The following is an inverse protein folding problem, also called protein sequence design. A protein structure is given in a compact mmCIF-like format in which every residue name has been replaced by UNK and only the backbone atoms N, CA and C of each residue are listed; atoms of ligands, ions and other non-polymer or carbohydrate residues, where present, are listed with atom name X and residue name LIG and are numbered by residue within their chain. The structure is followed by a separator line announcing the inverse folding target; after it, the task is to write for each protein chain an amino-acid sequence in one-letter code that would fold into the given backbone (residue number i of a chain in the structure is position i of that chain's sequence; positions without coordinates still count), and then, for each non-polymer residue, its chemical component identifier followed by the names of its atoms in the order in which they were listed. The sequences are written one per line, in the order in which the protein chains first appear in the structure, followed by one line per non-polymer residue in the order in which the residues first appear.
data_IF_016526519641
#
_entry.id   IF_016526519641
#
_cell.length_a   1.000
_cell.length_b   1.000
_cell.length_c   1.000
_cell.angle_alpha   90.00
_cell.angle_beta   90.00
_cell.angle_gamma   90.00
#
_symmetry.space_group_name_H-M   'P 1'
#
loop_
_entity.id
_entity.type
_entity.pdbx_description
1 polymer ?
#
# COMPACT_ATOMS: atom_id res chain seq x y z
N UNK A 1 24.73 9.90 -14.78
CA UNK A 1 23.62 10.88 -15.13
C UNK A 1 23.76 12.53 -14.51
N UNK A 2 23.85 12.26 -13.39
CA UNK A 2 24.12 13.62 -12.81
C UNK A 2 25.08 14.43 -12.97
N UNK A 3 26.39 13.84 -12.99
CA UNK A 3 27.41 14.44 -13.47
C UNK A 3 27.79 15.37 -14.85
N UNK A 4 26.98 14.59 -15.58
CA UNK A 4 26.25 15.01 -17.05
C UNK A 4 25.61 16.51 -16.77
N UNK A 5 24.29 15.51 -16.34
CA UNK A 5 23.40 16.80 -16.43
C UNK A 5 23.91 18.16 -15.21
N UNK A 6 24.67 18.00 -14.84
CA UNK A 6 25.49 19.53 -14.13
C UNK A 6 26.03 20.14 -15.23
N UNK A 7 27.55 19.06 -15.89
CA UNK A 7 28.20 20.03 -16.02
C UNK A 7 28.14 20.23 -17.43
N UNK A 8 26.88 20.07 -18.12
CA UNK A 8 26.40 20.31 -19.61
C UNK A 8 25.19 21.15 -19.37
N UNK A 9 24.97 21.23 -18.18
CA UNK A 9 23.61 22.13 -18.24
C UNK A 9 22.08 21.27 -19.01
N UNK A 10 21.77 19.98 -18.83
CA UNK A 10 21.24 19.24 -20.12
C UNK A 10 19.89 18.81 -18.59
N UNK A 11 18.84 19.00 -19.37
CA UNK A 11 17.07 18.43 -18.39
C UNK A 11 17.16 17.17 -19.28
N UNK A 12 17.17 16.29 -18.01
CA UNK A 12 16.93 14.68 -18.54
C UNK A 12 15.56 14.57 -18.06
N UNK A 13 14.56 14.40 -19.26
CA UNK A 13 13.29 14.19 -19.22
C UNK A 13 13.06 12.31 -19.14
N UNK A 14 12.76 11.34 -18.28
CA UNK A 14 12.33 10.36 -18.93
C UNK A 14 11.01 9.86 -18.26
N UNK A 15 10.37 8.98 -19.37
CA UNK A 15 9.11 8.43 -19.00
C UNK A 15 9.16 7.36 -18.83
N UNK A 16 8.49 6.74 -17.09
CA UNK A 16 8.32 5.71 -17.04
C UNK A 16 6.91 5.24 -16.76
N UNK A 17 6.92 3.64 -17.36
CA UNK A 17 5.54 2.69 -16.74
C UNK A 17 5.84 2.26 -15.73
N UNK A 18 4.30 3.06 -14.59
CA UNK A 18 4.08 1.12 -13.49
C UNK A 18 3.81 0.53 -13.82
N UNK A 19 4.36 -0.57 -13.09
CA UNK A 19 3.64 -1.85 -12.93
C UNK A 19 2.33 -2.32 -12.91
N UNK A 20 1.77 -3.04 -13.76
CA UNK A 20 0.06 -3.84 -13.93
C UNK A 20 0.10 -4.49 -12.62
N UNK A 21 -0.26 -3.84 -11.30
CA UNK A 21 -0.89 -4.34 -10.07
C UNK A 21 -0.18 -4.31 -8.92
N UNK A 22 1.12 -2.92 -8.61
CA UNK A 22 1.43 -2.25 -7.91
C UNK A 22 1.91 -0.99 -8.72
N UNK A 23 1.56 0.38 -7.99
CA UNK A 23 1.81 1.51 -7.99
C UNK A 23 3.53 1.84 -8.21
N UNK A 24 4.34 1.12 -8.75
CA UNK A 24 5.89 1.09 -7.94
C UNK A 24 6.33 1.21 -9.60
N UNK A 25 7.57 1.70 -9.50
CA UNK A 25 7.92 2.17 -10.95
C UNK A 25 9.09 0.64 -10.93
N UNK A 26 8.58 0.39 -12.37
CA UNK A 26 8.95 -1.15 -12.96
C UNK A 26 10.75 -1.07 -12.99
N UNK A 27 11.03 -1.91 -12.65
CA UNK A 27 12.57 -3.12 -12.41
C UNK A 27 13.89 -1.76 -11.63
N UNK A 28 15.02 -2.15 -12.12
CA UNK A 28 16.06 -1.64 -11.04
C UNK A 28 16.27 -0.62 -11.68
N UNK A 29 15.75 -0.21 -12.77
CA UNK A 29 16.42 1.15 -13.39
C UNK A 29 15.37 2.23 -13.18
N UNK A 30 14.22 2.02 -13.02
CA UNK A 30 12.97 2.68 -12.50
C UNK A 30 13.37 2.78 -11.10
N UNK A 31 13.65 2.38 -10.05
CA UNK A 31 14.10 2.46 -8.85
C UNK A 31 15.44 3.84 -8.92
N UNK A 32 16.52 3.56 -9.56
CA UNK A 32 17.90 4.04 -9.77
C UNK A 32 17.23 5.23 -10.15
N UNK A 33 16.39 5.76 -11.37
CA UNK A 33 15.71 7.21 -11.76
C UNK A 33 15.25 7.71 -10.83
N UNK A 34 14.34 7.03 -10.02
CA UNK A 34 13.04 7.73 -8.76
C UNK A 34 14.52 8.49 -8.07
N UNK A 35 15.32 7.73 -7.24
CA UNK A 35 15.97 7.69 -6.48
C UNK A 35 17.35 9.27 -6.85
N UNK A 36 17.64 9.30 -8.08
CA UNK A 36 18.13 10.25 -8.35
C UNK A 36 17.43 11.28 -9.04
N UNK A 37 16.46 10.92 -9.59
CA UNK A 37 15.83 12.51 -10.10
C UNK A 37 15.26 13.14 -8.73
N UNK A 38 15.33 14.94 -9.32
CA UNK A 38 14.98 15.73 -8.64
C UNK A 38 13.65 16.06 -8.56
N UNK A 39 13.07 15.82 -9.92
CA UNK A 39 11.22 15.90 -9.68
C UNK A 39 11.00 14.61 -10.51
N UNK A 40 9.98 14.10 -9.29
CA UNK A 40 9.06 13.06 -10.11
C UNK A 40 7.81 13.08 -9.59
N UNK A 41 6.97 12.88 -11.05
CA UNK A 41 6.07 12.97 -11.30
C UNK A 41 4.57 12.09 -11.89
N UNK A 42 3.52 12.24 -10.90
CA UNK A 42 2.51 10.90 -11.23
C UNK A 42 1.67 11.54 -12.24
N UNK A 43 1.60 10.71 -13.02
CA UNK A 43 -0.03 10.95 -14.12
C UNK A 43 -0.93 10.06 -13.97
N UNK A 44 -2.22 10.74 -13.82
CA UNK A 44 -2.85 9.84 -13.39
C UNK A 44 -4.33 10.34 -14.15
N UNK A 45 -5.08 9.14 -14.44
CA UNK A 45 -6.18 9.43 -15.67
C UNK A 45 -7.28 9.72 -14.07
N UNK A 46 -8.44 10.38 -14.60
CA UNK A 46 -9.11 10.63 -13.74
C UNK A 46 -10.69 9.60 -14.01
N UNK A 47 -10.72 9.06 -12.73
CA UNK A 47 -11.98 7.91 -12.92
C UNK A 47 -13.17 8.03 -13.62
N UNK A 48 -13.84 9.44 -13.16
CA UNK A 48 -15.23 9.99 -13.51
C UNK A 48 -15.06 10.70 -15.07
N UNK A 49 -13.71 10.84 -15.20
CA UNK A 49 -13.60 11.95 -16.30
C UNK A 49 -12.13 11.42 -17.09
N UNK A 50 -12.33 10.33 -18.02
CA UNK A 50 -10.97 9.60 -18.61
C UNK A 50 -10.35 10.14 -19.54
N UNK A 51 -10.60 11.67 -19.75
CA UNK A 51 -10.31 12.59 -20.86
C UNK A 51 -9.40 13.63 -20.28
N UNK A 52 -9.50 13.45 -18.64
CA UNK A 52 -8.89 14.31 -17.82
C UNK A 52 -7.84 13.36 -17.37
N UNK A 53 -6.25 14.25 -17.09
CA UNK A 53 -5.40 13.38 -16.93
C UNK A 53 -4.50 14.71 -15.29
N UNK A 54 -4.61 14.04 -14.17
CA UNK A 54 -4.13 14.31 -13.18
C UNK A 54 -2.57 14.71 -13.40
N UNK A 55 -2.03 15.66 -12.82
CA UNK A 55 -0.42 15.63 -12.67
C UNK A 55 -0.16 16.01 -10.69
N UNK A 56 0.64 14.79 -10.10
CA UNK A 56 0.78 15.05 -8.59
C UNK A 56 2.20 15.16 -8.51
N UNK A 57 3.08 16.09 -7.74
CA UNK A 57 4.39 15.56 -7.11
C UNK A 57 4.69 14.13 -6.15
N UNK A 58 5.11 13.54 -6.77
CA UNK A 58 5.45 12.24 -5.99
C UNK A 58 6.75 12.67 -5.05
N UNK A 59 7.56 13.49 -5.80
CA UNK A 59 8.82 14.06 -4.78
C UNK A 59 9.42 14.90 -5.96
N UNK A 60 9.75 16.14 -4.87
CA UNK A 60 10.58 17.29 -5.41
C UNK A 60 11.68 17.82 -4.40
N UNK A 61 12.88 17.93 -4.44
CA UNK A 61 13.60 18.38 -3.73
C UNK A 61 13.70 19.47 -3.90
N UNK A 62 13.18 20.17 -4.60
CA UNK A 62 13.43 22.22 -5.13
C UNK A 62 11.63 22.81 -4.88
N UNK A 63 11.40 23.64 -5.58
CA UNK A 63 10.34 23.96 -5.31
C UNK A 63 9.04 23.30 -5.95
N UNK A 64 8.10 23.24 -4.69
CA UNK A 64 6.81 22.38 -4.79
C UNK A 64 6.12 23.36 -5.55
N UNK A 65 4.68 22.27 -6.38
CA UNK A 65 4.01 23.09 -7.19
C UNK A 65 2.43 22.57 -6.92
N UNK A 66 1.33 23.35 -7.07
CA UNK A 66 0.45 22.42 -7.25
C UNK A 66 -0.34 21.76 -8.12
N UNK A 67 -0.89 20.69 -7.54
CA UNK A 67 -1.84 19.88 -8.43
C UNK A 67 -1.91 20.28 -9.10
N UNK A 68 -2.41 19.94 -10.99
CA UNK A 68 -2.87 20.19 -11.94
C UNK A 68 -3.28 19.01 -12.96
N UNK A 69 -4.53 19.55 -13.58
CA UNK A 69 -5.18 18.93 -14.49
C UNK A 69 -5.04 18.76 -16.28
N UNK A 70 -4.71 18.23 -16.86
CA UNK A 70 -5.05 18.74 -18.55
C UNK A 70 -5.67 17.55 -19.35
N UNK A 71 -6.41 18.11 -20.45
CA UNK A 71 -6.82 17.28 -21.20
C UNK A 71 -5.89 17.48 -22.49
N UNK A 72 -5.93 16.49 -23.59
CA UNK A 72 -5.49 16.21 -24.75
C UNK A 72 -6.37 16.68 -25.94
N UNK A 73 -6.05 18.04 -26.63
CA UNK A 73 -7.15 18.36 -27.36
C UNK A 73 -7.09 17.60 -28.52
N UNK A 74 -8.01 17.80 -29.73
CA UNK A 74 -8.19 17.17 -30.96
C UNK A 74 -6.69 16.93 -31.43
N UNK A 75 -5.80 18.19 -31.67
CA UNK A 75 -4.84 17.82 -32.25
C UNK A 75 -3.27 17.44 -31.53
N UNK A 76 -3.66 16.52 -30.71
CA UNK A 76 -2.88 15.73 -29.54
C UNK A 76 -2.16 16.43 -28.38
N UNK A 77 -2.15 17.90 -28.23
CA UNK A 77 -1.31 18.88 -27.65
C UNK A 77 -2.92 18.50 -26.35
N UNK A 78 -1.67 18.99 -24.78
CA UNK A 78 -2.08 19.17 -23.97
C UNK A 78 -2.46 20.61 -23.59
N UNK A 79 -3.74 20.97 -23.17
CA UNK A 79 -4.38 21.78 -22.84
C UNK A 79 -4.67 21.66 -21.09
N UNK A 80 -4.76 22.71 -20.03
CA UNK A 80 -4.83 22.72 -19.11
C UNK A 80 -6.49 22.72 -18.93
N UNK A 81 -6.94 21.91 -17.93
CA UNK A 81 -8.34 21.85 -17.42
C UNK A 81 -8.76 22.45 -16.76
N UNK A 82 -9.11 23.64 -17.15
CA UNK A 82 -9.76 24.81 -15.89
C UNK A 82 -10.77 24.41 -15.45
N UNK A 83 -10.86 24.98 -14.01
CA UNK A 83 -12.07 24.77 -13.28
C UNK A 83 -12.23 23.14 -13.02
N UNK A 84 -10.93 21.88 -13.43
CA UNK A 84 -10.94 20.85 -12.94
C UNK A 84 -11.00 21.01 -11.09
N UNK A 85 -11.82 20.81 -10.53
CA UNK A 85 -11.82 20.78 -8.69
C UNK A 85 -11.39 19.10 -8.75
N UNK A 86 -10.08 19.53 -7.73
CA UNK A 86 -9.66 18.32 -7.26
C UNK A 86 -10.32 18.46 -5.85
N UNK A 87 -11.57 17.09 -6.00
CA UNK A 87 -12.17 17.02 -4.58
C UNK A 87 -11.40 16.41 -3.64
N UNK A 88 -11.02 17.38 -2.82
CA UNK A 88 -11.02 17.50 -1.24
C UNK A 88 -9.37 16.95 -1.21
N UNK A 89 -8.14 17.49 -1.55
CA UNK A 89 -6.79 16.83 -0.64
C UNK A 89 -7.12 16.68 0.57
N UNK A 90 -6.64 15.13 0.38
CA UNK A 90 -5.62 15.23 1.70
C UNK A 90 -4.98 14.49 0.92
N UNK A 91 -3.42 14.83 1.54
CA UNK A 91 -2.02 14.42 0.78
C UNK A 91 -2.19 12.84 0.47
N UNK A 92 -2.14 12.53 -0.49
CA UNK A 92 -2.20 11.57 -1.06
C UNK A 92 -0.41 10.86 -1.34
N UNK A 93 0.49 11.65 -0.18
CA UNK A 93 1.63 10.40 0.26
C UNK A 93 0.73 9.08 -0.76
N UNK A 94 1.72 8.63 -1.76
CA UNK A 94 1.11 7.36 -2.57
C UNK A 94 0.43 6.70 -1.64
N UNK A 95 -0.76 6.27 -1.53
CA UNK A 95 -1.44 6.10 -0.62
C UNK A 95 -0.15 4.93 0.54
N UNK A 96 0.05 6.25 1.66
CA UNK A 96 1.58 5.24 1.94
C UNK A 96 0.55 3.93 2.61
N UNK A 97 0.83 2.72 2.30
CA UNK A 97 0.38 1.26 1.84
C UNK A 97 0.51 1.06 3.80
N UNK A 98 -0.60 1.48 4.56
CA UNK A 98 -0.89 1.45 5.87
C UNK A 98 0.66 0.11 6.46
N UNK A 99 1.13 -0.23 7.07
CA UNK A 99 2.36 -0.94 7.47
C UNK A 99 1.17 -1.40 8.50
N UNK A 100 1.44 -2.94 7.64
CA UNK A 100 0.39 -3.87 9.33
C UNK A 100 0.77 -3.07 10.92
N UNK A 101 2.26 -2.59 10.77
CA UNK A 101 2.76 -2.25 12.29
C UNK A 101 1.75 -0.88 12.77
N UNK A 102 0.92 -0.11 11.94
CA UNK A 102 -0.08 1.49 11.78
C UNK A 102 -0.81 0.98 12.18
N UNK A 103 -1.45 -0.01 12.03
CA UNK A 103 -2.65 -0.97 12.44
C UNK A 103 -2.97 -0.45 13.89
N UNK A 104 -3.86 -0.45 14.42
CA UNK A 104 -3.88 -0.07 16.23
C UNK A 104 -3.78 -0.95 16.51
N UNK A 105 -4.23 -1.29 18.09
CA UNK A 105 -4.23 -3.08 18.67
C UNK A 105 -5.71 -3.33 18.75
N UNK A 106 -6.91 -2.47 18.13
CA UNK A 106 -8.13 -2.89 18.62
C UNK A 106 -8.60 -3.14 16.89
N UNK A 107 -7.69 -2.42 15.62
CA UNK A 107 -7.96 -2.83 14.50
C UNK A 107 -7.26 -4.60 14.07
N UNK A 108 -6.21 -4.92 14.73
CA UNK A 108 -6.16 -6.01 15.14
C UNK A 108 -6.72 -6.68 15.89
N UNK A 109 -7.36 -6.20 16.90
CA UNK A 109 -8.40 -7.47 17.40
C UNK A 109 -9.40 -7.73 17.07
N UNK A 110 -10.40 -6.70 16.41
CA UNK A 110 -11.53 -7.07 15.40
C UNK A 110 -11.25 -8.01 14.55
N UNK A 111 -10.04 -8.04 13.51
CA UNK A 111 -9.83 -8.79 12.53
C UNK A 111 -9.47 -9.91 13.37
N UNK A 112 -8.54 -9.86 13.65
CA UNK A 112 -8.66 -11.35 15.02
C UNK A 112 -10.33 -11.84 15.24
N UNK A 113 -10.89 -11.47 15.97
CA UNK A 113 -12.59 -11.96 16.69
C UNK A 113 -12.97 -12.49 15.11
N UNK A 114 -12.88 -11.38 13.79
CA UNK A 114 -13.50 -11.65 12.54
C UNK A 114 -12.90 -13.08 12.29
N UNK A 115 -11.62 -13.41 11.96
CA UNK A 115 -10.91 -14.43 11.74
C UNK A 115 -11.04 -15.63 12.45
N UNK A 116 -11.22 -15.71 13.82
CA UNK A 116 -11.41 -16.79 15.16
C UNK A 116 -13.11 -17.16 15.20
N UNK A 117 -13.79 -16.31 14.85
CA UNK A 117 -15.20 -16.49 16.03
C UNK A 117 -15.02 -16.95 16.57
N UNK A 118 -15.19 -18.17 17.55
CA UNK A 118 -15.19 -18.93 18.85
C UNK A 118 -14.55 -19.95 18.93
N UNK A 119 -13.63 -19.93 17.67
CA UNK A 119 -12.61 -21.44 17.63
C UNK A 119 -11.25 -20.88 17.42
N UNK A 120 -10.34 -22.17 17.62
CA UNK A 120 -9.14 -22.58 17.10
C UNK A 120 -9.11 -22.53 15.53
N UNK A 121 -8.00 -21.99 15.12
CA UNK A 121 -8.00 -22.25 13.66
C UNK A 121 -6.89 -22.95 13.59
N UNK A 122 -6.94 -24.81 12.97
CA UNK A 122 -5.99 -25.35 12.67
C UNK A 122 -5.56 -25.46 11.55
N UNK A 123 -3.92 -25.55 11.52
CA UNK A 123 -3.05 -25.31 10.32
C UNK A 123 -2.88 -23.93 10.10
N UNK A 124 -1.44 -23.60 9.28
CA UNK A 124 -0.85 -22.34 9.11
C UNK A 124 -2.16 -21.83 7.61
N UNK A 125 -2.40 -22.33 6.53
CA UNK A 125 -2.95 -21.42 5.48
C UNK A 125 -4.01 -21.77 6.10
N UNK A 126 -5.17 -22.64 6.32
CA UNK A 126 -6.43 -22.15 7.39
C UNK A 126 -6.12 -20.75 7.60
N UNK A 127 -4.94 -20.37 8.71
CA UNK A 127 -5.06 -19.20 9.40
C UNK A 127 -5.07 -18.20 8.13
N UNK A 128 -3.95 -18.00 7.55
CA UNK A 128 -3.49 -17.39 6.62
C UNK A 128 -4.94 -17.21 5.95
N UNK A 129 -5.56 -17.70 5.07
CA UNK A 129 -6.43 -17.66 4.43
C UNK A 129 -7.82 -16.76 5.35
N UNK A 130 -7.94 -17.40 6.63
CA UNK A 130 -8.97 -16.71 7.17
C UNK A 130 -8.30 -15.02 7.60
N UNK A 131 -7.13 -14.73 8.00
CA UNK A 131 -6.60 -13.46 8.29
C UNK A 131 -6.74 -12.96 6.90
N UNK A 132 -6.55 -13.02 5.74
CA UNK A 132 -6.36 -12.28 4.52
C UNK A 132 -8.22 -12.00 4.63
N UNK A 133 -9.40 -13.21 4.76
CA UNK A 133 -10.55 -12.70 4.55
C UNK A 133 -10.90 -11.52 5.64
N UNK A 134 -10.55 -11.60 6.76
CA UNK A 134 -10.61 -10.72 7.89
C UNK A 134 -10.02 -9.34 8.10
N UNK A 135 -8.49 -9.58 7.44
CA UNK A 135 -8.24 -7.71 6.94
C UNK A 135 -9.12 -7.42 5.96
N UNK A 136 -9.24 -8.04 4.70
CA UNK A 136 -9.83 -7.48 3.73
C UNK A 136 -11.12 -6.52 4.51
N UNK A 137 -11.98 -7.44 5.18
CA UNK A 137 -13.11 -6.51 5.50
C UNK A 137 -13.20 -5.77 6.54
N UNK A 138 -11.66 -4.96 6.94
CA UNK A 138 -11.36 -3.93 7.58
C UNK A 138 -10.57 -2.50 7.03
N UNK A 139 -10.15 -3.26 5.66
CA UNK A 139 -9.66 -2.44 4.57
C UNK A 139 -8.37 -3.03 4.30
N UNK A 140 -7.39 -3.90 5.27
CA UNK A 140 -6.48 -3.87 5.26
C UNK A 140 -6.13 -5.19 3.94
N UNK A 141 -6.69 -4.91 2.69
CA UNK A 141 -5.98 -5.78 1.67
C UNK A 141 -4.91 -6.16 1.23
N UNK A 142 -4.10 -7.54 1.68
CA UNK A 142 -2.71 -7.58 2.03
C UNK A 142 -2.40 -9.40 0.82
N UNK A 143 -2.13 -9.66 0.09
CA UNK A 143 -0.79 -10.85 -0.45
C UNK A 143 -0.31 -11.53 0.67
N UNK A 144 0.15 -12.87 0.38
CA UNK A 144 0.11 -13.62 1.29
C UNK A 144 1.37 -13.31 1.95
N UNK A 145 2.31 -13.23 1.49
CA UNK A 145 3.36 -12.74 2.27
C UNK A 145 3.77 -11.67 3.13
N UNK A 146 2.52 -10.42 2.99
CA UNK A 146 2.62 -9.47 3.63
C UNK A 146 1.43 -10.54 5.25
N UNK A 147 0.92 -11.17 4.80
CA UNK A 147 0.01 -12.12 5.84
C UNK A 147 0.67 -13.22 6.87
N UNK A 148 1.92 -13.28 6.43
CA UNK A 148 2.50 -14.37 6.87
C UNK A 148 3.62 -13.16 8.28
N UNK A 149 4.02 -12.20 7.12
CA UNK A 149 4.47 -11.04 8.22
C UNK A 149 4.06 -10.50 9.41
N UNK A 150 2.55 -10.19 9.25
CA UNK A 150 1.46 -9.88 10.31
C UNK A 150 1.37 -10.82 10.84
N UNK A 151 1.32 -12.17 11.26
CA UNK A 151 1.23 -13.22 11.52
C UNK A 151 2.03 -13.82 12.50
N UNK A 152 3.44 -13.59 11.96
CA UNK A 152 4.48 -13.46 12.59
C UNK A 152 4.55 -12.09 13.85
N UNK A 153 4.31 -10.83 13.63
CA UNK A 153 3.89 -9.68 14.06
C UNK A 153 3.32 -9.70 15.32
N UNK A 154 2.13 -10.83 15.28
CA UNK A 154 0.82 -10.83 15.98
C UNK A 154 1.47 -11.72 17.09
N UNK A 155 2.04 -13.17 17.04
CA UNK A 155 2.36 -13.91 17.52
C UNK A 155 3.93 -13.83 18.32
N UNK A 156 4.90 -12.85 17.66
CA UNK A 156 5.96 -12.56 18.31
C UNK A 156 6.41 -11.01 19.05
N UNK A 157 5.48 -10.26 18.33
CA UNK A 157 5.54 -8.89 19.08
C UNK A 157 4.69 -8.35 19.99
N UNK A 158 2.75 -8.53 19.48
CA UNK A 158 1.82 -7.96 19.96
C UNK A 158 1.15 -9.23 20.92
N UNK A 159 1.94 -10.32 20.34
CA UNK A 159 1.29 -11.67 21.44
C UNK A 159 0.08 -11.87 21.71
N UNK A 160 -0.82 -11.54 20.44
CA UNK A 160 -2.41 -11.90 20.41
C UNK A 160 -3.18 -12.91 20.17
N UNK A 161 -2.06 -13.36 19.32
CA UNK A 161 -1.91 -14.97 18.29
C UNK A 161 -0.81 -15.62 19.40
N UNK A 162 -1.66 -16.99 19.91
CA UNK A 162 -0.44 -18.34 20.60
C UNK A 162 -0.46 -19.06 19.69
N UNK A 163 0.44 -19.62 19.05
CA UNK A 163 0.41 -21.04 18.32
C UNK A 163 0.81 -21.97 19.31
N UNK A 164 -0.18 -23.02 19.40
CA UNK A 164 0.67 -24.62 20.15
C UNK A 164 0.25 -25.73 18.70
N UNK A 165 1.88 -26.27 18.62
CA UNK A 165 1.44 -27.20 17.55
C UNK A 165 1.10 -26.74 16.15
N UNK A 166 -0.71 -27.28 15.73
CA UNK A 166 -1.10 -26.97 14.63
C UNK A 166 -2.20 -25.74 14.78
N UNK A 167 -2.54 -25.50 16.00
CA UNK A 167 -3.47 -24.90 16.37
C UNK A 167 -3.06 -23.25 16.67
N UNK A 168 -3.80 -22.32 16.11
CA UNK A 168 -3.54 -21.50 16.49
C UNK A 168 -4.44 -20.69 17.47
N UNK A 169 -4.79 -20.03 18.88
CA UNK A 169 -5.44 -19.51 19.20
C UNK A 169 -5.46 -17.86 19.63
N UNK A 170 -6.38 -17.32 19.59
CA UNK A 170 -6.93 -15.82 20.00
C UNK A 170 -7.83 -15.82 20.98
N UNK A 171 -7.52 -14.47 21.78
CA UNK A 171 -8.37 -14.38 23.18
C UNK A 171 -8.66 -15.40 24.07
N UNK A 172 -7.64 -16.38 24.34
CA UNK A 172 -7.84 -17.18 25.19
C UNK A 172 -6.70 -17.67 26.20
N UNK A 173 -7.87 -17.71 27.30
CA UNK A 173 -6.55 -17.72 28.52
C UNK A 173 -6.21 -19.18 28.80
N UNK A 174 -4.63 -19.14 29.16
CA UNK A 174 -4.12 -20.39 29.18
C UNK A 174 -4.70 -21.63 29.77
N UNK A 175 -6.10 -21.68 30.83
CA UNK A 175 -6.99 -22.29 30.82
C UNK A 175 -7.82 -22.67 29.68
N UNK A 176 -8.18 -21.89 29.26
CA UNK A 176 -9.34 -21.88 28.33
C UNK A 176 -8.78 -22.82 26.95
N UNK A 177 -7.23 -22.67 26.76
CA UNK A 177 -6.41 -23.35 25.65
C UNK A 177 -6.31 -25.04 25.75
N UNK A 178 -6.23 -24.99 27.24
CA UNK A 178 -6.19 -26.74 27.59
C UNK A 178 -7.52 -27.28 27.85
N UNK A 179 -8.58 -26.81 27.82
CA UNK A 179 -9.87 -27.52 27.81
C UNK A 179 -9.58 -28.05 25.81
N UNK A 180 -9.31 -27.90 24.78
CA UNK A 180 -9.36 -28.05 23.66
C UNK A 180 -8.08 -29.20 23.33
N UNK A 181 -7.64 -29.05 24.54
CA UNK A 181 -6.27 -30.14 24.72
C UNK A 181 -6.98 -31.78 24.52
N UNK A 182 -8.32 -32.27 24.54
CA UNK A 182 -8.34 -33.63 25.58
C UNK A 182 -9.37 -34.37 24.15
N UNK A 183 -9.05 -34.03 23.48
CA UNK A 183 -10.00 -34.84 22.36
C UNK A 183 -8.83 -35.28 21.21
#
# INVERSE_FOLDING_TARGET
MMEWSSKYDLHIHCVLHLNKGDNNVRGHIGTEMSNKAETVLVISKNNDCPNVSEVHALHIREKEFKPFAFTVNEGGLPVLAEGHLFENAPHQKPKQRTGFMELSIEQHREALSAAFGDKPIRGFENMLQAMMTAYEAIGFKRGRNVMVKLLQYLTDTLKLVIKRDKLFYYDMTQAETMLFDEE
#
